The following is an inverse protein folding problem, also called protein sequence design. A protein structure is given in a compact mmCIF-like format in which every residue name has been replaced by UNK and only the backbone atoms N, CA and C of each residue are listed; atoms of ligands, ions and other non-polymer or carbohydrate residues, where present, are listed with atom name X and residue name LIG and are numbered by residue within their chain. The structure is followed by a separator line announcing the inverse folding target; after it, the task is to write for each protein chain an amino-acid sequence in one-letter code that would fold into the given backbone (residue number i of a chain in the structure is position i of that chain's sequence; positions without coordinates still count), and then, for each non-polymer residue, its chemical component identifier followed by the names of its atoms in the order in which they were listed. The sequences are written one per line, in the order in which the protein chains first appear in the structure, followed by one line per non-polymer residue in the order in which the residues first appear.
data_IF_212450796555
#
_entry.id   IF_212450796555
#
_cell.length_a   1.000
_cell.length_b   1.000
_cell.length_c   1.000
_cell.angle_alpha   90.00
_cell.angle_beta   90.00
_cell.angle_gamma   90.00
#
_symmetry.space_group_name_H-M   'P 1'
#
loop_
_entity.id
_entity.type
_entity.pdbx_description
1 polymer ?
#
# COMPACT_ATOMS: atom_id res chain seq x y z
N UNK A 1 -17.74 27.47 -17.93
CA UNK A 1 -17.80 27.45 -16.91
C UNK A 1 -17.31 25.84 -16.44
N UNK A 2 -16.75 24.87 -15.88
CA UNK A 2 -16.41 23.88 -15.61
C UNK A 2 -17.39 22.51 -15.38
N UNK A 3 -17.49 21.92 -15.85
CA UNK A 3 -19.09 20.69 -15.64
C UNK A 3 -19.04 19.81 -14.67
N UNK A 4 -17.18 19.68 -14.09
CA UNK A 4 -16.63 18.74 -13.09
C UNK A 4 -15.42 19.54 -12.43
N UNK A 5 -15.69 19.88 -10.73
CA UNK A 5 -14.85 19.75 -10.04
C UNK A 5 -14.11 18.67 -8.85
N UNK A 6 -13.12 17.89 -9.28
CA UNK A 6 -13.03 17.01 -9.24
C UNK A 6 -11.38 17.37 -7.78
N UNK A 7 -12.15 16.88 -6.47
CA UNK A 7 -11.16 17.72 -5.32
C UNK A 7 -10.37 16.06 -5.14
N UNK A 8 -9.15 16.44 -4.42
CA UNK A 8 -8.31 15.26 -4.12
C UNK A 8 -7.78 15.01 -2.46
N UNK A 9 -8.04 14.68 -1.10
CA UNK A 9 -7.65 14.73 -0.24
C UNK A 9 -8.69 15.91 0.71
N UNK A 10 -8.33 15.87 1.81
CA UNK A 10 -8.21 17.31 3.16
C UNK A 10 -8.13 18.53 2.64
N UNK A 11 -7.06 18.70 1.44
CA UNK A 11 -6.49 20.31 1.48
C UNK A 11 -7.73 20.97 0.47
N UNK A 12 -8.25 20.03 -0.25
CA UNK A 12 -9.46 20.60 -1.43
C UNK A 12 -10.57 20.32 -0.72
N UNK A 13 -10.62 19.61 0.54
CA UNK A 13 -12.08 19.23 0.72
C UNK A 13 -13.00 19.87 1.57
N UNK A 14 -12.82 21.23 1.34
CA UNK A 14 -14.23 22.35 2.19
C UNK A 14 -14.70 22.66 0.26
N UNK A 15 -13.76 22.24 -0.34
CA UNK A 15 -14.71 23.22 -2.34
C UNK A 15 -15.88 22.31 -2.32
N UNK A 16 -16.06 21.74 -2.21
CA UNK A 16 -17.42 21.09 -2.06
C UNK A 16 -18.47 21.72 -1.54
N UNK A 17 -18.51 22.00 -0.47
CA UNK A 17 -19.10 22.89 1.01
C UNK A 17 -19.24 23.87 0.15
N UNK A 18 -18.03 25.16 0.02
CA UNK A 18 -17.60 26.09 -0.67
C UNK A 18 -19.11 26.49 -2.29
N UNK A 19 -18.54 25.44 -2.71
CA UNK A 19 -19.71 25.05 -3.96
C UNK A 19 -21.07 25.27 -3.57
N UNK A 20 -21.50 24.46 -2.53
CA UNK A 20 -22.75 24.57 -2.62
C UNK A 20 -23.03 25.07 -1.86
N UNK A 21 -22.53 25.97 -1.29
CA UNK A 21 -22.97 27.00 0.11
C UNK A 21 -23.10 28.31 -1.22
N UNK A 22 -22.50 28.78 -2.46
CA UNK A 22 -22.68 29.30 -3.27
C UNK A 22 -23.78 29.51 -3.85
N UNK A 23 -24.21 28.30 -4.76
CA UNK A 23 -25.42 27.57 -5.25
C UNK A 23 -26.68 28.16 -4.22
N UNK A 24 -26.51 27.85 -3.02
CA UNK A 24 -27.67 27.76 -2.66
C UNK A 24 -27.72 29.71 -2.02
N UNK A 25 -26.89 30.16 -1.77
CA UNK A 25 -26.94 31.53 -1.32
C UNK A 25 -27.11 32.80 -2.75
N UNK A 26 -26.20 32.39 -3.77
CA UNK A 26 -26.25 32.81 -4.67
C UNK A 26 -27.49 33.01 -5.65
N UNK A 27 -27.77 31.57 -5.91
CA UNK A 27 -28.54 30.99 -6.67
C UNK A 27 -27.93 30.82 -8.12
N UNK A 28 -26.58 30.28 -8.08
CA UNK A 28 -25.53 29.53 -8.64
C UNK A 28 -26.17 28.30 -9.02
N UNK A 29 -27.23 28.50 -10.27
CA UNK A 29 -27.65 27.04 -10.88
C UNK A 29 -27.13 26.49 -11.42
N UNK A 30 -25.80 26.73 -12.10
CA UNK A 30 -24.74 26.54 -12.87
C UNK A 30 -23.69 25.69 -12.64
N UNK A 31 -23.41 25.66 -11.14
CA UNK A 31 -22.80 25.34 -10.32
C UNK A 31 -22.09 23.62 -10.75
N UNK A 32 -21.02 23.42 -10.80
CA UNK A 32 -20.12 22.14 -11.06
C UNK A 32 -21.07 21.11 -9.92
N UNK A 33 -20.87 19.99 -10.46
CA UNK A 33 -20.92 18.96 -9.90
C UNK A 33 -19.24 18.39 -9.51
N UNK A 34 -19.23 17.97 -8.24
CA UNK A 34 -18.16 17.44 -7.58
C UNK A 34 -18.07 16.13 -6.85
N UNK A 35 -16.64 15.73 -6.99
CA UNK A 35 -15.93 14.71 -7.01
C UNK A 35 -14.89 14.65 -5.90
N UNK A 36 -14.93 13.99 -4.80
CA UNK A 36 -14.09 14.36 -3.99
C UNK A 36 -13.01 12.89 -3.67
N UNK A 37 -11.76 12.51 -4.20
CA UNK A 37 -10.71 11.48 -3.93
C UNK A 37 -10.38 11.76 -2.77
N UNK A 38 -10.56 10.28 -1.91
CA UNK A 38 -9.30 10.31 -0.57
C UNK A 38 -8.79 8.84 -1.10
N UNK A 39 -7.22 9.60 -0.81
CA UNK A 39 -6.10 8.52 -0.88
C UNK A 39 -5.83 8.40 0.00
N UNK A 40 -5.67 8.62 1.03
CA UNK A 40 -5.85 8.19 2.65
C UNK A 40 -6.20 9.13 3.64
N UNK A 41 -6.49 8.22 4.50
CA UNK A 41 -8.13 8.61 5.17
C UNK A 41 -7.09 9.39 6.61
N UNK A 42 -6.12 8.95 6.42
CA UNK A 42 -4.90 9.07 7.97
C UNK A 42 -4.85 10.89 8.41
N UNK A 43 -4.92 11.20 7.13
CA UNK A 43 -4.60 12.78 6.92
C UNK A 43 -5.97 13.25 6.50
N UNK A 44 -6.81 13.81 7.52
CA UNK A 44 -8.10 14.53 7.45
C UNK A 44 -8.00 16.25 7.22
N UNK A 45 -6.86 16.35 7.66
CA UNK A 45 -7.22 18.08 8.19
C UNK A 45 -7.82 18.78 8.97
N UNK A 46 -7.25 18.23 10.26
CA UNK A 46 -8.48 18.51 11.16
C UNK A 46 -8.02 19.63 12.39
N UNK A 47 -8.55 20.68 12.63
CA UNK A 47 -8.36 21.95 12.56
C UNK A 47 -9.13 21.95 14.21
N UNK A 48 -9.05 23.70 15.10
CA UNK A 48 -9.73 23.97 16.16
C UNK A 48 -11.03 24.61 15.60
N UNK A 49 -11.81 24.40 16.14
CA UNK A 49 -13.27 25.28 16.21
C UNK A 49 -12.95 26.19 15.85
N UNK A 50 -11.86 27.31 16.24
CA UNK A 50 -11.63 28.48 15.81
C UNK A 50 -11.22 29.18 14.82
N UNK A 51 -10.22 27.70 14.13
CA UNK A 51 -10.24 27.85 12.76
C UNK A 51 -11.75 28.26 11.76
N UNK A 52 -12.32 27.64 11.64
CA UNK A 52 -13.98 27.66 10.93
C UNK A 52 -14.23 29.12 10.81
N UNK A 53 -13.70 30.16 11.71
CA UNK A 53 -14.27 31.17 10.98
C UNK A 53 -13.46 31.88 9.85
N UNK A 54 -12.28 31.31 9.76
CA UNK A 54 -11.64 31.30 8.40
C UNK A 54 -12.50 31.30 7.23
N UNK A 55 -13.42 30.21 7.31
CA UNK A 55 -13.96 29.50 6.34
C UNK A 55 -14.93 30.57 5.26
N UNK A 56 -15.16 31.70 6.13
CA UNK A 56 -16.26 32.64 6.17
C UNK A 56 -17.93 31.85 5.83
N UNK A 57 -17.68 30.59 6.04
CA UNK A 57 -18.91 29.55 6.36
C UNK A 57 -20.12 30.17 7.30
N UNK A 58 -21.19 30.22 7.17
CA UNK A 58 -22.47 29.90 8.22
C UNK A 58 -22.17 28.97 9.24
N UNK A 59 -22.70 29.47 10.55
CA UNK A 59 -22.50 28.16 11.41
C UNK A 59 -23.28 26.88 11.81
N UNK A 60 -24.58 27.34 10.42
CA UNK A 60 -25.28 26.10 10.07
C UNK A 60 -24.66 24.99 9.50
N UNK A 61 -23.33 25.37 9.18
CA UNK A 61 -22.60 23.82 8.39
C UNK A 61 -21.39 23.23 9.46
N UNK A 62 -21.98 24.17 10.60
CA UNK A 62 -20.76 23.31 11.91
C UNK A 62 -21.51 22.11 13.01
N UNK A 63 -21.77 21.15 12.16
CA UNK A 63 -22.95 20.36 13.05
C UNK A 63 -22.06 18.72 12.76
N UNK A 64 -22.61 17.97 13.54
CA UNK A 64 -22.21 16.51 14.13
C UNK A 64 -22.04 15.78 12.46
N UNK A 65 -23.53 16.12 11.26
CA UNK A 65 -23.64 15.62 10.19
C UNK A 65 -23.37 16.39 8.92
N UNK A 66 -22.46 17.61 9.58
CA UNK A 66 -21.42 18.65 8.57
C UNK A 66 -20.16 18.60 8.88
N UNK A 67 -19.45 20.01 9.22
CA UNK A 67 -17.91 19.79 9.03
C UNK A 67 -17.54 19.73 10.56
N UNK A 68 -17.58 19.67 11.52
CA UNK A 68 -17.85 19.32 13.05
C UNK A 68 -17.03 17.76 12.91
N UNK A 69 -16.37 17.65 14.02
CA UNK A 69 -15.38 16.38 14.63
C UNK A 69 -15.12 16.27 15.77
N UNK A 70 -15.64 15.97 16.92
CA UNK A 70 -15.37 15.66 18.17
C UNK A 70 -15.08 17.43 18.89
N UNK A 71 -15.70 18.17 18.59
CA UNK A 71 -15.74 19.81 19.09
C UNK A 71 -14.70 20.87 17.93
N UNK A 72 -13.59 19.80 17.02
CA UNK A 72 -13.08 20.21 15.93
C UNK A 72 -13.73 20.30 14.31
N UNK A 73 -13.50 21.13 13.52
CA UNK A 73 -12.91 21.40 11.93
C UNK A 73 -12.12 19.99 11.39
N UNK A 74 -13.28 19.50 10.46
CA UNK A 74 -12.93 18.47 9.66
C UNK A 74 -12.80 18.77 7.90
N UNK A 75 -11.58 19.37 7.85
CA UNK A 75 -11.56 19.68 6.16
C UNK A 75 -11.90 18.36 5.24
N UNK A 76 -11.58 17.01 5.52
CA UNK A 76 -12.01 15.85 4.70
C UNK A 76 -13.65 15.49 4.65
N UNK A 77 -13.57 15.58 6.06
CA UNK A 77 -15.34 15.20 6.46
C UNK A 77 -16.21 16.09 5.71
N UNK A 78 -16.14 17.13 5.75
CA UNK A 78 -16.66 18.57 4.45
C UNK A 78 -16.85 17.46 3.51
N UNK A 79 -15.63 18.03 2.95
CA UNK A 79 -15.59 16.86 1.23
C UNK A 79 -16.39 15.70 1.06
N UNK A 80 -16.53 14.89 2.02
CA UNK A 80 -17.42 13.47 2.29
C UNK A 80 -18.93 13.89 2.62
N UNK A 81 -19.27 14.61 3.82
CA UNK A 81 -20.81 15.59 3.69
C UNK A 81 -21.04 15.96 2.15
N UNK A 82 -20.38 17.01 1.56
CA UNK A 82 -20.90 17.80 0.66
C UNK A 82 -20.50 17.76 -0.82
N UNK A 83 -20.02 16.40 -1.10
CA UNK A 83 -19.80 16.38 -2.66
C UNK A 83 -20.94 15.67 -3.34
N UNK A 84 -20.54 15.36 -4.60
CA UNK A 84 -21.92 14.74 -5.19
C UNK A 84 -21.29 13.55 -5.76
N UNK A 85 -20.33 13.09 -5.65
CA UNK A 85 -19.41 11.64 -5.70
C UNK A 85 -18.27 11.41 -4.82
N UNK A 86 -18.11 10.75 -4.50
CA UNK A 86 -16.99 9.96 -3.50
C UNK A 86 -15.93 8.71 -4.33
N UNK A 87 -15.10 9.30 -4.21
CA UNK A 87 -14.10 8.43 -4.88
C UNK A 87 -12.85 7.88 -3.72
N UNK A 88 -12.58 6.69 -3.92
CA UNK A 88 -10.70 6.42 -3.31
C UNK A 88 -10.17 5.53 -4.51
N UNK A 89 -8.92 4.85 -3.49
CA UNK A 89 -7.86 4.47 -4.66
C UNK A 89 -8.14 3.13 -4.86
N UNK A 90 -8.96 2.22 -4.65
CA UNK A 90 -9.34 0.84 -4.63
C UNK A 90 -10.62 0.26 -4.18
N UNK A 91 -11.52 -0.93 -4.46
CA UNK A 91 -12.47 -1.57 -4.44
C UNK A 91 -12.39 -2.05 -2.49
N UNK A 92 -11.45 -2.95 -2.51
CA UNK A 92 -11.18 -3.38 -1.14
C UNK A 92 -10.85 -1.73 0.33
N UNK A 93 -10.74 -0.80 -0.47
CA UNK A 93 -10.35 0.19 0.95
C UNK A 93 -11.24 0.90 0.75
N UNK A 94 -12.44 1.27 -0.25
CA UNK A 94 -13.56 1.60 0.12
C UNK A 94 -14.08 0.90 0.72
N UNK A 95 -13.87 -0.47 1.11
CA UNK A 95 -14.53 -1.64 1.90
C UNK A 95 -14.38 -1.04 3.60
N UNK A 96 -13.16 -1.47 3.56
CA UNK A 96 -12.39 -1.20 4.71
C UNK A 96 -12.16 0.18 5.63
N UNK A 97 -12.58 1.24 5.02
CA UNK A 97 -12.85 2.86 5.46
C UNK A 97 -13.93 3.11 5.90
N UNK A 98 -15.14 1.98 5.46
CA UNK A 98 -16.03 2.44 6.57
C UNK A 98 -16.17 1.60 7.36
N UNK A 99 -15.26 0.48 7.98
CA UNK A 99 -15.00 -0.18 9.04
C UNK A 99 -14.65 0.78 10.48
N UNK A 100 -14.56 1.00 11.86
CA UNK A 100 -14.15 1.53 12.43
C UNK A 100 -12.45 1.27 12.58
N UNK A 101 -11.87 0.14 12.30
CA UNK A 101 -10.34 -0.29 12.12
C UNK A 101 -9.54 0.66 11.27
N UNK A 102 -10.35 0.56 9.98
CA UNK A 102 -9.67 1.49 8.73
C UNK A 102 -9.88 2.90 9.00
N UNK A 103 -11.52 3.62 9.37
CA UNK A 103 -12.11 4.19 8.97
C UNK A 103 -11.27 5.76 9.65
N UNK A 104 -10.49 5.58 10.56
CA UNK A 104 -9.65 6.72 11.19
C UNK A 104 -10.47 7.67 11.72
N UNK A 105 -12.05 7.55 12.67
CA UNK A 105 -13.13 8.13 12.75
C UNK A 105 -14.45 8.59 12.20
N UNK A 106 -13.90 8.50 11.20
CA UNK A 106 -14.32 8.99 9.90
C UNK A 106 -15.44 7.74 9.36
N UNK A 107 -15.42 6.51 9.17
CA UNK A 107 -16.39 5.36 9.47
C UNK A 107 -17.70 5.45 9.40
N UNK A 108 -18.53 5.91 10.42
CA UNK A 108 -19.63 6.39 10.31
C UNK A 108 -20.22 7.76 9.73
N UNK A 109 -19.17 8.52 9.15
CA UNK A 109 -20.14 9.29 7.86
C UNK A 109 -19.61 8.77 6.52
N UNK A 110 -18.99 7.98 6.80
CA UNK A 110 -18.76 7.03 5.31
C UNK A 110 -19.82 6.07 5.00
N UNK A 111 -20.04 5.36 5.77
CA UNK A 111 -21.19 4.38 6.11
C UNK A 111 -22.85 5.03 5.93
N UNK A 112 -22.99 6.89 6.09
CA UNK A 112 -24.03 7.09 5.80
C UNK A 112 -23.92 7.58 4.26
N UNK A 113 -22.86 7.52 3.73
CA UNK A 113 -22.67 7.97 2.40
C UNK A 113 -21.85 6.91 1.26
N UNK A 114 -22.00 5.55 1.54
CA UNK A 114 -21.37 4.71 0.94
C UNK A 114 -22.55 4.42 -0.21
N UNK A 115 -23.43 5.17 -0.80
CA UNK A 115 -24.38 4.83 -1.81
C UNK A 115 -23.56 5.61 -2.69
N UNK A 116 -22.49 6.78 -2.79
CA UNK A 116 -21.67 7.41 -3.65
C UNK A 116 -20.08 7.54 -3.43
N UNK A 117 -19.69 6.17 -2.82
CA UNK A 117 -18.65 6.19 -2.52
C UNK A 117 -18.21 4.79 -3.38
N UNK A 118 -17.40 4.85 -3.81
CA UNK A 118 -16.71 4.42 -5.57
C UNK A 118 -15.27 3.81 -4.65
N UNK A 119 -14.85 2.77 -4.94
CA UNK A 119 -13.69 2.77 -4.92
C UNK A 119 -13.04 2.55 -6.48
N UNK A 120 -11.50 3.08 -7.09
CA UNK A 120 -10.85 2.76 -7.98
C UNK A 120 -9.68 2.94 -8.10
N UNK A 121 -8.85 1.23 -8.43
CA UNK A 121 -7.92 1.33 -8.00
C UNK A 121 -6.77 2.55 -9.12
N UNK A 122 -6.00 3.08 -8.47
CA UNK A 122 -4.70 3.69 -9.13
C UNK A 122 -4.32 3.34 -10.09
N UNK A 123 -3.55 3.94 -11.29
CA UNK A 123 -2.19 3.58 -12.50
C UNK A 123 -1.02 3.67 -12.35
N UNK A 124 -0.11 3.71 -12.51
CA UNK A 124 1.37 3.92 -13.00
C UNK A 124 2.21 4.67 -13.98
N UNK A 125 2.39 5.60 -13.79
CA UNK A 125 3.39 6.12 -14.82
C UNK A 125 3.53 5.02 -15.50
N UNK A 126 3.83 4.70 -17.13
CA UNK A 126 3.73 3.88 -17.74
C UNK A 126 5.39 4.23 -18.90
N UNK A 127 5.93 5.48 -18.73
CA UNK A 127 6.48 6.14 -19.20
C UNK A 127 7.96 6.28 -18.79
N UNK A 128 7.49 6.39 -17.00
CA UNK A 128 8.41 6.63 -16.05
C UNK A 128 9.12 5.50 -15.95
N UNK A 129 7.96 4.67 -15.06
CA UNK A 129 8.22 3.35 -15.00
C UNK A 129 8.40 1.89 -15.89
N UNK A 130 9.14 1.99 -16.69
CA UNK A 130 9.72 1.22 -17.90
C UNK A 130 11.15 0.35 -17.93
N UNK A 131 10.57 -0.88 -18.43
CA UNK A 131 12.07 -1.27 -18.48
C UNK A 131 12.85 -1.75 -19.67
N UNK A 132 13.03 -0.61 -20.69
CA UNK A 132 13.66 -0.41 -22.06
C UNK A 132 13.13 1.03 -21.89
N UNK A 133 14.67 1.58 -22.50
CA UNK A 133 14.53 2.98 -22.51
C UNK A 133 14.40 3.84 -21.35
N UNK A 134 14.74 3.33 -20.02
CA UNK A 134 14.68 3.94 -18.49
C UNK A 134 16.31 4.33 -18.37
N UNK A 135 16.57 5.82 -18.33
CA UNK A 135 17.65 5.70 -18.11
C UNK A 135 18.38 6.14 -16.85
N UNK A 136 18.02 5.05 -15.48
CA UNK A 136 18.56 4.53 -14.58
C UNK A 136 18.96 3.65 -14.72
N UNK A 137 18.20 2.42 -15.52
CA UNK A 137 18.48 0.91 -15.79
C UNK A 137 20.26 0.65 -16.83
N UNK A 138 21.00 0.02 -16.42
CA UNK A 138 22.17 -0.51 -17.47
C UNK A 138 21.66 -1.34 -18.66
N UNK A 139 21.01 -2.08 -18.41
CA UNK A 139 20.41 -2.63 -19.23
C UNK A 139 18.99 -3.06 -19.50
N UNK A 140 18.29 -2.81 -21.17
CA UNK A 140 17.11 -2.64 -20.84
C UNK A 140 16.47 -4.63 -21.13
N UNK A 141 14.84 -4.69 -20.39
CA UNK A 141 14.94 -6.41 -20.43
C UNK A 141 12.86 -6.16 -20.85
N UNK A 142 12.39 -7.29 -21.15
CA UNK A 142 11.15 -7.68 -21.62
C UNK A 142 10.97 -8.80 -21.17
N UNK A 143 9.48 -8.90 -21.54
CA UNK A 143 8.61 -10.79 -21.20
C UNK A 143 9.15 -11.47 -22.20
N UNK A 144 9.77 -10.62 -23.37
CA UNK A 144 10.29 -11.41 -24.33
C UNK A 144 12.12 -11.88 -24.56
N UNK A 145 12.32 -10.79 -23.53
CA UNK A 145 13.98 -10.50 -23.82
C UNK A 145 14.24 -10.54 -22.21
N UNK A 146 14.21 -11.46 -21.39
CA UNK A 146 14.55 -11.30 -19.38
C UNK A 146 15.55 -11.16 -19.51
N UNK A 147 16.84 -11.33 -20.33
CA UNK A 147 18.29 -11.70 -19.77
C UNK A 147 19.00 -10.47 -19.25
N UNK A 148 18.71 -8.92 -20.02
CA UNK A 148 19.06 -7.65 -18.90
C UNK A 148 18.32 -7.64 -17.54
N UNK A 149 17.47 -8.03 -16.96
CA UNK A 149 17.30 -8.59 -15.59
C UNK A 149 18.56 -8.96 -14.60
N UNK A 150 18.92 -9.83 -14.76
CA UNK A 150 20.02 -10.58 -14.68
C UNK A 150 21.62 -9.87 -14.43
N UNK A 151 21.35 -8.77 -15.81
CA UNK A 151 22.65 -7.77 -15.77
C UNK A 151 22.29 -6.83 -13.83
N UNK A 152 20.59 -6.39 -14.10
CA UNK A 152 20.53 -5.28 -13.41
C UNK A 152 20.69 -5.91 -11.72
N UNK A 153 20.45 -7.30 -11.29
CA UNK A 153 20.34 -8.08 -10.29
C UNK A 153 22.18 -7.47 -10.07
N UNK A 154 23.28 -8.53 -11.00
CA UNK A 154 24.34 -8.23 -10.72
C UNK A 154 24.81 -6.83 -10.24
N UNK A 155 24.41 -6.02 -11.11
CA UNK A 155 24.94 -4.43 -10.88
C UNK A 155 24.21 -3.88 -9.70
N UNK A 156 23.22 -4.21 -9.01
CA UNK A 156 22.35 -3.45 -7.80
C UNK A 156 23.19 -4.39 -6.38
N UNK A 157 23.74 -5.45 -6.76
CA UNK A 157 24.36 -6.34 -5.82
C UNK A 157 25.84 -5.84 -6.00
N UNK A 158 26.56 -5.41 -6.44
CA UNK A 158 27.75 -4.99 -6.87
C UNK A 158 27.82 -3.01 -6.06
N UNK A 159 26.52 -2.55 -6.59
CA UNK A 159 26.73 -1.27 -6.38
C UNK A 159 26.44 -1.08 -4.32
N UNK A 160 25.26 -1.97 -4.12
CA UNK A 160 24.82 -2.36 -2.92
C UNK A 160 25.99 -3.04 -1.92
N UNK A 161 26.94 -2.96 -2.51
CA UNK A 161 28.68 -3.72 -1.41
C UNK A 161 27.83 -5.49 -1.18
N UNK A 162 26.94 -5.99 -1.81
CA UNK A 162 26.62 -7.59 -1.63
C UNK A 162 27.06 -8.14 -2.21
N UNK A 163 27.49 -9.18 -1.78
CA UNK A 163 28.18 -10.81 -2.61
C UNK A 163 27.50 -10.89 -4.19
N UNK A 164 27.78 -10.49 -5.16
CA UNK A 164 27.66 -10.94 -6.90
C UNK A 164 27.35 -12.48 -6.93
N UNK A 165 25.60 -13.28 -6.87
CA UNK A 165 25.12 -14.04 -6.99
C UNK A 165 24.63 -13.92 -7.48
N UNK A 166 24.31 -15.05 -9.23
CA UNK A 166 23.31 -14.67 -9.38
C UNK A 166 21.68 -15.50 -9.13
N UNK A 167 22.44 -16.77 -8.75
CA UNK A 167 21.20 -17.77 -7.92
C UNK A 167 20.54 -17.61 -6.48
N UNK A 168 20.88 -16.98 -5.90
CA UNK A 168 21.01 -16.32 -4.31
C UNK A 168 19.98 -15.47 -4.86
N UNK A 169 18.72 -15.65 -4.55
CA UNK A 169 17.29 -14.49 -4.32
C UNK A 169 17.33 -13.55 -3.59
N UNK A 170 16.94 -12.20 -4.30
CA UNK A 170 17.32 -10.47 -3.64
C UNK A 170 15.77 -10.14 -3.74
N UNK A 171 15.83 -10.14 -2.40
CA UNK A 171 14.85 -9.21 -1.71
C UNK A 171 14.67 -7.97 -1.97
N UNK A 172 13.79 -6.87 -2.46
CA UNK A 172 13.91 -5.39 -2.09
C UNK A 172 12.62 -5.10 -1.39
N UNK A 173 13.07 -3.62 -0.40
CA UNK A 173 12.07 -3.09 -0.04
C UNK A 173 12.18 -1.05 -0.18
N UNK A 174 11.47 -1.30 -0.75
CA UNK A 174 11.52 0.52 -0.57
C UNK A 174 10.00 1.40 0.27
N UNK A 175 10.29 2.05 1.10
CA UNK A 175 9.60 2.40 1.67
C UNK A 175 9.69 3.02 2.45
N UNK A 176 8.82 4.02 3.41
CA UNK A 176 8.34 5.13 4.40
C UNK A 176 8.61 4.22 5.64
N UNK A 177 9.66 4.30 7.01
CA UNK A 177 9.93 3.26 7.74
C UNK A 177 9.19 3.70 9.23
N UNK A 178 8.02 3.48 9.11
CA UNK A 178 6.49 3.87 9.90
C UNK A 178 5.59 2.62 10.44
N UNK A 179 5.57 2.20 11.35
CA UNK A 179 4.53 1.42 11.99
C UNK A 179 3.55 0.99 10.64
N UNK A 180 2.71 1.84 9.76
CA UNK A 180 1.98 1.26 8.76
C UNK A 180 2.01 0.86 7.97
N UNK A 181 3.91 0.95 7.73
CA UNK A 181 4.28 0.07 6.71
C UNK A 181 5.04 -1.39 6.61
N UNK A 182 4.92 -1.50 8.49
CA UNK A 182 5.02 -2.93 8.91
C UNK A 182 6.72 -3.24 8.78
N UNK A 183 7.49 -2.15 8.72
CA UNK A 183 8.69 -2.32 8.89
C UNK A 183 9.00 -2.82 10.35
N UNK A 184 8.81 -2.81 11.07
CA UNK A 184 8.82 -4.10 12.76
C UNK A 184 8.83 -5.03 12.28
N UNK A 185 7.83 -5.58 11.59
CA UNK A 185 7.41 -6.62 11.39
C UNK A 185 8.39 -7.10 9.84
N UNK A 186 8.82 -6.66 9.20
CA UNK A 186 9.66 -6.88 8.45
C UNK A 186 10.74 -7.10 8.86
N UNK A 187 11.53 -6.60 9.62
CA UNK A 187 12.80 -6.65 10.53
C UNK A 187 12.51 -7.74 11.19
N UNK A 188 11.73 -8.32 12.19
CA UNK A 188 11.34 -9.38 12.88
C UNK A 188 11.68 -10.36 11.67
N UNK A 189 10.83 -10.60 10.92
CA UNK A 189 10.79 -11.50 9.91
C UNK A 189 12.42 -11.89 9.02
N UNK A 190 13.21 -10.67 8.76
CA UNK A 190 14.59 -10.92 8.57
C UNK A 190 15.50 -11.75 9.45
N UNK A 191 15.40 -11.45 10.36
CA UNK A 191 16.40 -11.98 11.79
C UNK A 191 16.07 -13.37 11.95
N UNK A 192 15.25 -13.48 11.52
CA UNK A 192 14.76 -15.52 11.05
C UNK A 192 15.41 -15.84 9.44
N UNK A 193 14.77 -14.97 8.74
CA UNK A 193 15.17 -15.24 6.89
C UNK A 193 16.27 -15.37 6.40
N UNK A 194 17.31 -14.65 7.68
CA UNK A 194 18.97 -14.51 7.11
C UNK A 194 19.43 -15.23 7.34
N UNK A 195 18.66 -16.77 8.10
CA UNK A 195 19.40 -18.01 8.07
C UNK A 195 19.42 -18.85 6.97
N UNK A 196 18.57 -18.01 5.73
CA UNK A 196 18.71 -18.78 4.41
C UNK A 196 19.36 -18.66 3.33
N UNK A 197 19.88 -19.09 2.68
CA UNK A 197 20.61 -18.09 0.98
C UNK A 197 19.59 -17.13 0.73
N UNK A 198 19.99 -16.25 0.80
CA UNK A 198 19.19 -14.91 0.40
C UNK A 198 19.73 -13.47 0.57
N UNK A 199 19.59 -12.72 -0.24
CA UNK A 199 19.70 -11.16 0.06
C UNK A 199 18.76 -10.73 0.34
N UNK A 200 19.16 -9.46 1.05
CA UNK A 200 17.87 -8.32 0.99
C UNK A 200 18.64 -6.68 0.85
N UNK A 201 18.22 -5.85 -0.07
CA UNK A 201 18.02 -4.57 -0.14
C UNK A 201 16.70 -3.39 0.34
N UNK A 202 17.21 -2.98 1.55
CA UNK A 202 16.53 -1.65 1.40
C UNK A 202 16.49 -0.45 1.26
N UNK A 203 15.97 0.44 0.68
CA UNK A 203 15.84 1.92 -0.08
C UNK A 203 14.40 2.69 1.25
N UNK A 204 15.21 3.10 2.29
CA UNK A 204 13.79 4.08 2.99
C UNK A 204 14.05 5.34 3.93
N UNK A 205 13.34 5.73 4.84
CA UNK A 205 13.85 6.64 5.67
C UNK A 205 12.35 6.88 6.44
N UNK A 206 12.35 7.49 7.69
CA UNK A 206 11.48 7.34 8.24
C UNK A 206 11.33 7.58 10.50
N UNK A 207 11.53 6.61 10.87
CA UNK A 207 11.82 6.72 12.11
C UNK A 207 12.96 6.13 12.64
N UNK A 208 13.58 6.91 13.32
CA UNK A 208 14.70 6.92 13.64
C UNK A 208 15.37 5.61 14.35
N UNK A 209 14.52 5.26 15.02
CA UNK A 209 14.52 3.30 15.81
C UNK A 209 14.83 2.72 14.39
N UNK A 210 13.99 3.07 13.51
CA UNK A 210 13.67 1.54 12.54
C UNK A 210 14.82 1.90 11.67
N UNK A 211 15.33 2.88 10.99
CA UNK A 211 16.62 3.31 10.38
C UNK A 211 18.01 2.58 11.05
N UNK A 212 18.02 3.11 12.63
CA UNK A 212 19.18 2.27 12.80
C UNK A 212 18.96 0.68 12.94
N UNK A 213 17.88 0.36 13.76
CA UNK A 213 17.72 -1.08 13.37
C UNK A 213 18.27 -1.53 11.80
N UNK A 214 17.90 -1.34 11.01
CA UNK A 214 18.07 -1.54 9.90
C UNK A 214 19.02 -1.51 9.11
N UNK A 215 20.26 -0.31 9.72
CA UNK A 215 21.47 -0.01 9.69
C UNK A 215 22.13 -1.48 10.31
N UNK A 216 21.95 -1.58 11.85
CA UNK A 216 21.98 -2.60 12.41
C UNK A 216 22.42 -3.58 11.61
N UNK A 217 21.05 -4.40 11.49
CA UNK A 217 21.04 -5.89 11.02
C UNK A 217 22.48 -5.49 9.56
N UNK A 218 22.54 -4.71 8.55
CA UNK A 218 23.16 -4.64 7.33
C UNK A 218 24.04 -5.10 8.22
N UNK A 219 25.07 -4.11 9.27
CA UNK A 219 26.69 -4.30 9.85
C UNK A 219 26.55 -5.93 10.15
N UNK A 220 25.68 -6.77 10.83
CA UNK A 220 25.61 -7.75 11.33
C UNK A 220 25.54 -9.11 10.03
N UNK A 221 25.28 -8.50 8.83
CA UNK A 221 24.90 -9.34 7.60
C UNK A 221 25.40 -8.59 6.21
N UNK A 222 26.73 -8.26 6.50
CA UNK A 222 27.39 -7.21 5.22
C UNK A 222 26.95 -7.84 3.48
N UNK A 223 27.13 -9.36 3.83
CA UNK A 223 27.24 -9.90 2.34
C UNK A 223 25.99 -10.56 2.13
N UNK A 224 24.67 -10.19 2.85
CA UNK A 224 23.46 -10.13 2.63
C UNK A 224 22.47 -9.32 2.83
N UNK A 225 22.89 -8.04 3.22
CA UNK A 225 21.87 -7.20 3.80
C UNK A 225 22.20 -5.50 3.76
N UNK A 226 21.64 -5.38 2.54
CA UNK A 226 22.23 -3.44 2.30
C UNK A 226 21.01 -2.86 2.42
N UNK A 227 21.44 -1.83 3.70
CA UNK A 227 19.90 -0.44 3.99
C UNK A 227 20.58 1.00 3.57
N UNK A 228 20.09 1.48 2.41
CA UNK A 228 20.13 2.59 2.27
C UNK A 228 18.93 3.51 2.84
N UNK A 229 19.45 4.80 3.65
CA UNK A 229 18.35 5.55 4.48
C UNK A 229 18.47 6.81 3.56
N UNK A 230 17.03 7.43 3.33
CA UNK A 230 17.00 8.20 2.35
C UNK A 230 16.13 7.74 0.92
N UNK A 231 15.76 8.87 0.44
CA UNK A 231 15.11 8.80 -0.63
C UNK A 231 15.91 8.65 -1.84
N UNK A 232 15.80 8.29 -2.84
CA UNK A 232 16.64 8.04 -4.10
C UNK A 232 15.94 7.20 -5.30
N UNK A 233 15.60 7.91 -6.23
CA UNK A 233 14.38 7.84 -7.51
C UNK A 233 15.71 6.40 -8.24
N UNK A 234 16.31 7.45 -8.80
CA UNK A 234 17.44 6.24 -9.63
C UNK A 234 17.12 5.07 -9.19
N UNK A 235 17.49 5.17 -7.63
CA UNK A 235 18.24 3.46 -7.34
C UNK A 235 16.36 2.44 -7.27
N UNK A 236 15.95 3.43 -6.63
CA UNK A 236 14.15 2.84 -6.63
C UNK A 236 13.96 1.76 -8.07
N UNK A 237 14.43 2.56 -9.20
CA UNK A 237 14.42 1.97 -10.56
C UNK A 237 14.90 0.49 -10.41
N UNK A 238 16.42 0.75 -9.86
CA UNK A 238 17.40 -0.57 -9.93
C UNK A 238 17.09 -1.35 -8.74
N UNK A 239 16.37 -0.83 -7.98
CA UNK A 239 16.15 -2.14 -6.79
C UNK A 239 15.00 -2.56 -7.60
N UNK A 240 13.87 -2.25 -7.99
CA UNK A 240 12.59 -2.54 -8.88
C UNK A 240 13.12 -3.51 -9.84
N UNK A 241 13.87 -3.08 -10.42
CA UNK A 241 14.58 -3.92 -11.87
C UNK A 241 15.32 -5.16 -11.49
N UNK A 242 16.70 -4.88 -10.25
CA UNK A 242 17.36 -6.03 -10.11
C UNK A 242 16.72 -6.78 -8.97
N UNK A 243 15.79 -6.94 -7.96
CA UNK A 243 15.51 -7.80 -7.40
C UNK A 243 14.42 -8.47 -7.78
N UNK A 244 14.61 -10.31 -7.17
CA UNK A 244 13.43 -11.17 -8.00
C UNK A 244 12.21 -10.89 -7.15
N UNK A 245 11.91 -10.63 -5.65
CA UNK A 245 11.15 -10.61 -5.02
C UNK A 245 10.95 -9.03 -4.42
N UNK A 246 9.73 -8.37 -3.96
CA UNK A 246 9.60 -7.23 -3.44
C UNK A 246 8.76 -7.23 -2.47
N UNK A 247 9.22 -6.85 -0.96
CA UNK A 247 8.35 -6.59 0.12
C UNK A 247 7.50 -5.72 0.53
N UNK A 248 6.26 -6.20 0.53
CA UNK A 248 5.36 -4.95 1.76
C UNK A 248 4.54 -5.45 2.38
N UNK A 249 4.63 -5.23 3.51
CA UNK A 249 4.27 -6.24 5.09
C UNK A 249 3.08 -4.79 5.60
N UNK A 250 2.94 -3.66 4.82
CA UNK A 250 2.38 -3.03 5.27
C UNK A 250 0.97 -3.51 5.71
N UNK A 251 0.35 -2.53 7.30
CA UNK A 251 -0.82 -2.97 7.73
C UNK A 251 -1.83 -2.81 7.06
N UNK A 252 -1.63 -1.49 6.96
CA UNK A 252 -3.05 -0.97 5.65
C UNK A 252 -2.32 -0.38 4.46
N UNK A 253 -2.68 -0.25 3.03
CA UNK A 253 -2.04 0.08 2.10
C UNK A 253 -4.03 0.64 1.59
N UNK A 254 -3.52 2.01 1.38
CA UNK A 254 -5.41 2.46 0.11
C UNK A 254 -5.00 1.93 -1.15
N UNK A 255 -4.18 2.30 -1.91
CA UNK A 255 -3.67 1.31 -3.02
C UNK A 255 -2.37 0.30 -3.16
N UNK A 256 -1.58 1.22 -2.47
CA UNK A 256 0.09 0.95 -2.82
C UNK A 256 0.03 1.00 -4.37
N UNK A 257 1.92 1.65 -5.10
CA UNK A 257 2.07 1.98 -6.12
C UNK A 257 3.34 0.91 -6.60
N UNK A 258 3.95 0.71 -5.13
CA UNK A 258 5.28 -0.49 -5.68
C UNK A 258 4.70 -1.48 -5.73
N UNK A 259 4.08 -2.59 -5.76
CA UNK A 259 3.53 -3.38 -6.07
C UNK A 259 3.00 -3.70 -7.88
N UNK A 260 2.96 -2.71 -8.18
CA UNK A 260 2.33 -2.62 -9.65
C UNK A 260 3.64 -2.14 -10.12
N UNK A 261 4.84 -0.97 -9.70
CA UNK A 261 5.90 -1.33 -10.36
C UNK A 261 6.97 -2.48 -9.92
N UNK A 262 6.99 -3.51 -9.25
CA UNK A 262 7.17 -4.39 -9.26
C UNK A 262 6.91 -5.73 -10.62
N UNK A 263 5.32 -5.63 -10.39
CA UNK A 263 4.62 -6.47 -11.80
C UNK A 263 5.43 -6.27 -13.08
N UNK A 264 5.27 -4.71 -13.10
CA UNK A 264 6.01 -3.90 -14.29
C UNK A 264 7.51 -4.60 -14.75
N UNK A 265 8.09 -4.60 -13.71
CA UNK A 265 9.75 -4.61 -13.97
C UNK A 265 9.74 -6.37 -13.37
N UNK A 266 8.49 -7.05 -13.80
CA UNK A 266 8.92 -8.76 -13.21
C UNK A 266 9.69 -8.66 -12.09
N UNK A 267 9.40 -8.03 -11.01
CA UNK A 267 10.16 -8.55 -9.62
C UNK A 267 8.61 -8.88 -8.65
N UNK A 268 8.62 -9.92 -8.32
CA UNK A 268 7.38 -10.80 -7.78
C UNK A 268 6.59 -9.85 -6.57
N UNK A 269 5.95 -9.32 -5.96
CA UNK A 269 5.44 -8.87 -4.85
C UNK A 269 5.01 -9.81 -4.11
N UNK A 270 5.00 -9.65 -2.27
CA UNK A 270 4.82 -10.66 -1.65
C UNK A 270 4.33 -9.42 -0.45
N UNK A 271 3.09 -9.38 -0.47
CA UNK A 271 2.33 -7.91 0.48
C UNK A 271 0.97 -9.32 0.98
N UNK A 272 1.02 -8.09 2.22
CA UNK A 272 -0.05 -8.21 3.20
C UNK A 272 -1.42 -7.94 2.23
N UNK A 273 -2.32 -9.01 2.16
CA UNK A 273 -3.78 -8.83 1.83
C UNK A 273 -4.45 -7.78 2.15
N UNK A 274 -4.31 -6.48 2.28
CA UNK A 274 -5.16 -5.24 2.29
C UNK A 274 -4.93 -4.36 1.55
N UNK A 275 -6.42 -3.34 1.69
CA UNK A 275 -6.68 -2.66 0.51
C UNK A 275 -6.27 -2.50 -0.94
N UNK A 276 -5.55 -1.62 -1.54
CA UNK A 276 -5.35 -1.89 -3.04
C UNK A 276 -4.30 -3.05 -3.37
N UNK A 277 -3.66 -3.56 -2.23
CA UNK A 277 -2.61 -4.75 -2.79
C UNK A 277 -3.44 -5.85 -3.25
N UNK A 278 -4.33 -6.56 -2.22
CA UNK A 278 -5.43 -7.61 -2.54
C UNK A 278 -5.91 -7.39 -4.03
N UNK A 279 -6.68 -5.67 -4.32
CA UNK A 279 -6.88 -5.68 -5.43
C UNK A 279 -6.30 -5.98 -6.72
N UNK A 280 -5.18 -5.46 -6.39
CA UNK A 280 -4.10 -5.31 -7.31
C UNK A 280 -3.33 -6.84 -7.84
N UNK A 281 -3.42 -7.61 -6.61
CA UNK A 281 -2.29 -8.58 -6.31
C UNK A 281 -3.14 -9.86 -6.74
N UNK A 282 -2.88 -10.82 -7.70
CA UNK A 282 -3.88 -12.01 -8.14
C UNK A 282 -2.60 -13.34 -6.87
N UNK A 283 -3.07 -14.02 -6.36
CA UNK A 283 -2.41 -15.23 -5.68
C UNK A 283 -2.37 -15.96 -6.69
N UNK A 284 -1.22 -16.74 -7.34
CA UNK A 284 -0.87 -17.92 -8.13
C UNK A 284 -1.45 -19.17 -7.21
N UNK A 285 -2.64 -19.48 -6.83
CA UNK A 285 -2.89 -20.43 -6.58
C UNK A 285 -2.24 -21.63 -7.14
N UNK A 286 -1.05 -22.08 -7.16
CA UNK A 286 -0.42 -23.62 -7.64
C UNK A 286 -1.27 -24.94 -7.45
N UNK A 287 -2.28 -25.06 -8.54
CA UNK A 287 -3.30 -26.13 -8.30
C UNK A 287 -2.36 -27.31 -8.43
N UNK A 288 -1.40 -28.22 -7.69
CA UNK A 288 -1.06 -29.28 -7.36
C UNK A 288 -1.88 -30.15 -7.38
N UNK A 289 -1.68 -30.57 -8.95
CA UNK A 289 -2.56 -31.66 -9.19
C UNK A 289 -2.40 -33.15 -8.93
N UNK A 290 -2.13 -33.19 -7.78
CA UNK A 290 -1.89 -34.70 -6.96
C UNK A 290 -2.73 -35.73 -7.78
N UNK A 291 -2.01 -36.59 -8.67
CA UNK A 291 -2.75 -37.52 -9.05
C UNK A 291 -2.91 -38.25 -7.89
N UNK A 292 -4.59 -38.58 -8.28
CA UNK A 292 -5.49 -39.75 -7.69
C UNK A 292 -4.74 -41.02 -7.02
N UNK A 293 -4.68 -41.39 -5.75
CA UNK A 293 -3.69 -42.90 -5.61
C UNK A 293 -5.18 -43.83 -6.52
N UNK A 294 -4.89 -44.26 -7.63
CA UNK A 294 -4.84 -45.62 -8.14
C UNK A 294 -4.96 -45.44 -9.91
N UNK A 295 -4.13 -43.97 -10.24
CA UNK A 295 -4.58 -44.49 -12.14
C UNK A 295 -3.10 -44.72 -12.27
N UNK A 296 -2.54 -45.76 -12.64
CA UNK A 296 -1.62 -46.56 -13.23
C UNK A 296 -1.42 -45.26 -14.80
N UNK A 297 -0.34 -44.48 -14.69
CA UNK A 297 0.57 -43.61 -16.00
C UNK A 297 1.37 -45.25 -16.99
N UNK A 298 0.75 -45.74 -17.69
CA UNK A 298 1.50 -45.97 -18.10
C UNK A 298 1.42 -45.05 -19.66
N UNK A 299 2.77 -45.01 -20.18
CA UNK A 299 3.73 -43.95 -21.20
C UNK A 299 2.59 -43.40 -22.09
N UNK A 300 2.95 -41.97 -22.20
CA UNK A 300 3.37 -41.72 -23.67
C UNK A 300 4.00 -40.02 -23.30
N UNK A 301 4.82 -40.05 -23.81
CA UNK A 301 5.97 -38.58 -24.04
C UNK A 301 4.69 -37.23 -24.27
N UNK A 302 4.70 -36.26 -24.01
CA UNK A 302 4.09 -35.14 -24.44
C UNK A 302 4.10 -34.10 -23.66
N UNK A 303 5.24 -33.21 -23.74
CA UNK A 303 5.12 -31.27 -23.08
C UNK A 303 4.50 -30.90 -22.39
N UNK A 304 5.16 -30.65 -21.36
CA UNK A 304 4.37 -29.55 -20.57
C UNK A 304 4.04 -28.45 -21.13
N UNK A 305 2.78 -28.54 -21.48
CA UNK A 305 1.50 -27.39 -22.20
C UNK A 305 1.82 -26.32 -21.07
N UNK A 306 2.59 -25.42 -20.97
CA UNK A 306 2.15 -23.99 -20.55
C UNK A 306 1.25 -23.64 -21.07
N UNK A 307 -0.09 -23.12 -19.81
CA UNK A 307 -1.46 -22.57 -19.64
C UNK A 307 -1.19 -21.23 -19.68
N UNK A 308 -1.05 -20.37 -20.61
CA UNK A 308 -1.25 -19.22 -20.57
C UNK A 308 -2.73 -18.59 -20.03
N UNK A 309 -2.55 -18.47 -18.58
CA UNK A 309 -3.90 -17.90 -18.26
C UNK A 309 -3.97 -16.52 -18.43
N UNK A 310 -5.21 -16.44 -19.37
CA UNK A 310 -5.39 -14.71 -19.90
C UNK A 310 -6.13 -13.91 -18.45
N UNK A 311 -5.73 -12.61 -18.20
CA UNK A 311 -5.58 -11.87 -17.58
C UNK A 311 -7.14 -11.43 -17.06
N UNK A 312 -8.43 -12.40 -17.80
CA UNK A 312 -9.70 -11.15 -17.67
C UNK A 312 -10.64 -12.72 -17.11
N UNK A 313 -10.74 -12.73 -16.02
CA UNK A 313 -11.54 -12.96 -15.05
C UNK A 313 -12.02 -12.71 -14.02
N UNK A 314 -13.14 -12.42 -14.06
CA UNK A 314 -13.78 -11.79 -12.29
C UNK A 314 -13.24 -12.79 -11.12
N UNK A 315 -13.59 -12.44 -10.15
CA UNK A 315 -13.70 -13.71 -8.91
C UNK A 315 -15.07 -14.07 -8.48
N UNK A 316 -15.23 -14.63 -9.36
CA UNK A 316 -16.67 -16.07 -9.17
C UNK A 316 -16.75 -15.80 -7.64
N UNK A 317 -17.96 -15.59 -7.26
CA UNK A 317 -18.26 -16.49 -5.72
C UNK A 317 -18.51 -17.20 -5.49
N UNK A 318 -18.38 -17.76 -4.42
CA UNK A 318 -19.24 -19.12 -3.50
C UNK A 318 -19.15 -20.99 -4.75
N UNK A 319 -18.99 -21.61 -3.82
CA UNK A 319 -19.76 -22.39 -2.60
C UNK A 319 -19.10 -23.26 -2.09
N UNK A 320 -19.11 -23.46 -0.89
CA UNK A 320 -18.80 -24.74 -0.15
C UNK A 320 -17.97 -25.41 -0.05
N UNK A 321 -16.11 -25.09 0.72
CA UNK A 321 -15.25 -26.44 1.27
C UNK A 321 -14.83 -26.31 3.02
N UNK A 322 -15.63 -27.25 3.87
CA UNK A 322 -15.21 -27.44 4.57
C UNK A 322 -13.73 -27.10 5.30
N UNK A 323 -13.33 -26.17 6.41
CA UNK A 323 -12.17 -25.46 6.86
C UNK A 323 -12.13 -26.83 8.10
N UNK A 324 -11.06 -27.64 8.21
CA UNK A 324 -10.50 -27.93 9.50
C UNK A 324 -10.00 -26.85 9.79
N UNK A 325 -10.03 -26.78 10.96
CA UNK A 325 -9.73 -25.55 12.22
C UNK A 325 -8.69 -26.23 12.76
N UNK A 326 -7.15 -25.80 12.98
CA UNK A 326 -6.18 -26.23 13.43
C UNK A 326 -6.03 -24.66 14.31
N UNK A 327 -6.17 -25.07 15.91
CA UNK A 327 -6.04 -24.34 16.89
C UNK A 327 -4.60 -24.08 17.23
N UNK A 328 -4.21 -23.54 18.30
CA UNK A 328 -3.20 -22.54 18.97
C UNK A 328 -1.56 -22.15 18.39
N UNK A 329 -1.35 -21.73 18.77
CA UNK A 329 -0.88 -20.97 20.06
C UNK A 329 0.89 -20.98 20.56
N UNK A 330 0.98 -19.75 20.80
CA UNK A 330 2.46 -19.77 21.40
C UNK A 330 3.67 -19.08 20.34
N UNK A 331 3.36 -17.29 20.30
CA UNK A 331 4.90 -16.77 20.52
C UNK A 331 5.20 -15.82 21.21
N UNK A 332 5.35 -15.95 22.26
CA UNK A 332 5.85 -15.28 23.52
C UNK A 332 7.22 -15.78 23.96
N UNK A 333 8.52 -15.56 23.70
CA UNK A 333 9.70 -15.61 23.92
C UNK A 333 10.76 -15.78 22.43
N UNK A 334 11.32 -14.61 22.78
CA UNK A 334 12.78 -14.48 21.94
C UNK A 334 12.66 -13.28 21.31
N UNK A 335 12.94 -12.03 22.20
CA UNK A 335 13.18 -10.52 22.16
C UNK A 335 14.39 -10.27 23.13
N UNK A 336 15.48 -9.79 23.15
CA UNK A 336 16.18 -9.16 23.97
C UNK A 336 15.67 -8.24 24.94
N UNK A 337 15.95 -8.23 26.37
CA UNK A 337 14.89 -7.66 27.23
C UNK A 337 14.79 -6.33 27.18
N UNK A 338 15.50 -5.43 26.53
CA UNK A 338 15.79 -3.67 26.29
C UNK A 338 14.59 -3.59 24.99
N UNK A 339 14.41 -4.49 23.76
CA UNK A 339 13.64 -3.95 23.01
C UNK A 339 11.86 -4.45 23.51
N UNK A 340 11.52 -5.73 24.32
CA UNK A 340 10.36 -6.23 24.76
C UNK A 340 9.71 -5.23 25.19
N UNK A 341 9.71 -4.28 26.23
CA UNK A 341 9.19 -3.46 27.08
C UNK A 341 8.68 -2.35 26.50
N UNK A 342 9.11 -1.36 25.54
CA UNK A 342 8.66 -1.00 24.46
C UNK A 342 7.66 -1.13 23.25
N UNK A 343 7.78 -2.49 23.31
CA UNK A 343 6.39 -2.73 22.22
C UNK A 343 5.25 -3.77 22.78
N UNK A 344 5.12 -3.98 24.15
CA UNK A 344 3.70 -4.88 24.42
C UNK A 344 3.27 -4.27 25.48
N UNK A 345 2.84 -2.95 25.00
CA UNK A 345 1.65 -1.98 25.93
C UNK A 345 1.00 -1.44 24.32
N UNK A 346 0.82 -2.41 23.83
CA UNK A 346 -0.88 -2.04 22.68
C UNK A 346 -1.69 -2.49 22.56
N UNK A 347 -2.86 -2.13 23.26
CA UNK A 347 -4.22 -2.28 23.03
C UNK A 347 -4.25 -2.20 21.42
N UNK A 348 -5.53 -2.59 21.07
CA UNK A 348 -5.51 -2.38 19.49
C UNK A 348 -6.08 -1.00 19.59
N UNK A 349 -5.23 0.07 19.27
CA UNK A 349 -5.14 1.08 18.63
C UNK A 349 -5.67 1.46 17.37
N UNK A 350 -6.77 2.59 17.01
CA UNK A 350 -6.99 2.50 16.19
C UNK A 350 -6.12 2.65 14.74
N UNK A 351 -6.01 2.12 13.49
CA UNK A 351 -4.59 1.87 13.23
C UNK A 351 -3.93 3.35 12.56
N UNK A 352 -5.34 4.40 12.44
CA UNK A 352 -5.56 5.91 12.06
C UNK A 352 -5.30 6.57 13.31
N UNK A 353 -4.39 6.29 14.01
CA UNK A 353 -3.99 7.59 15.62
C UNK A 353 -4.11 8.84 14.49
N UNK A 354 -4.86 9.90 14.83
CA UNK A 354 -4.18 11.35 14.49
C UNK A 354 -3.02 11.74 14.34
N UNK A 355 -2.25 12.34 13.34
CA UNK A 355 -0.97 12.80 13.54
C UNK A 355 -1.37 14.29 14.58
N UNK A 356 -1.04 14.61 15.32
CA UNK A 356 -1.12 16.09 16.16
C UNK A 356 -0.75 17.06 14.64
N UNK A 357 -1.06 18.32 14.38
CA UNK A 357 -0.96 19.22 13.75
C UNK A 357 0.50 19.63 13.61
N UNK A 358 0.86 19.46 14.56
CA UNK A 358 2.61 20.11 15.04
C UNK A 358 3.87 19.52 13.83
N UNK A 359 2.98 17.86 13.42
CA UNK A 359 4.50 17.47 12.79
C UNK A 359 4.48 17.62 11.09
N UNK A 360 3.79 19.05 10.30
CA UNK A 360 4.27 19.44 9.33
C UNK A 360 5.41 20.45 8.95
#
# INVERSE_FOLDING_TARGET
QPELVHVHDWQAGLVPLLIRHERERAGWGTAPKTCLTIHNLAYQGVFSRSAYALTNLPSDYFHEDGVEFHGLMNCLKAGICYADLITTVSPRYAREIMTEAFGCGLDGTLRQRQHLLVGILNGVDSEEWNTTQNPFLKSSFSLRNPGGKGIEKRSLQQEMGLLQAPDIPLFGNISRLVDQKGSDLLLGALEEMLAAKMQFVLLGSGSPVLEKAFQNLARRHPDKVAARIGYDHPLSHRIEAGCDFYLMPSRFEPCGLNQMYSLRYGTIPIVRATGGLDDSIIDQVVRVFLPRPGQSDTESTGSLRRTAVNPAVPKERDVGGVFLGTNHGGISRCLPPDIGRALSAAEPRAMCASPSADSY
#
